data_IF_478367028028
#
_entry.id   IF_478367028028
#
_cell.length_a   1.000
_cell.length_b   1.000
_cell.length_c   1.000
_cell.angle_alpha   90.00
_cell.angle_beta   90.00
_cell.angle_gamma   90.00
#
_symmetry.space_group_name_H-M   'P 1'
#
loop_
_entity.id
_entity.type
_entity.pdbx_description
1 polymer ?
#
# COMPACT_ATOMS: atom_id res chain seq x y z
N UNK A 1 -25.82 -13.82 41.09
CA UNK A 1 -25.14 -13.88 41.16
C UNK A 1 -24.48 -13.76 39.04
N UNK A 2 -24.04 -12.79 38.77
CA UNK A 2 -24.19 -12.09 37.47
C UNK A 2 -22.89 -12.49 36.87
N UNK A 3 -22.78 -13.14 35.97
CA UNK A 3 -21.20 -13.60 35.27
C UNK A 3 -21.44 -12.76 34.63
N UNK A 4 -20.31 -11.91 34.49
CA UNK A 4 -19.92 -10.48 33.44
C UNK A 4 -19.16 -11.51 32.60
N UNK A 5 -19.26 -11.44 31.81
CA UNK A 5 -18.55 -12.13 30.29
C UNK A 5 -17.65 -11.01 30.37
N UNK A 6 -16.49 -11.01 30.80
CA UNK A 6 -15.39 -9.84 30.31
C UNK A 6 -14.70 -10.43 28.76
N UNK A 7 -15.58 -9.77 27.56
CA UNK A 7 -15.17 -9.74 25.98
C UNK A 7 -13.66 -9.10 26.25
N UNK A 8 -12.64 -9.77 26.50
CA UNK A 8 -11.36 -9.48 25.99
C UNK A 8 -11.24 -9.22 24.82
N UNK A 9 -11.64 -7.66 24.27
CA UNK A 9 -11.56 -7.31 23.21
C UNK A 9 -9.48 -7.01 23.05
N UNK A 10 -9.50 -8.26 22.33
CA UNK A 10 -7.97 -8.01 22.17
C UNK A 10 -7.61 -6.77 20.90
N UNK A 11 -6.60 -6.37 21.91
CA UNK A 11 -6.56 -4.45 21.31
C UNK A 11 -5.35 -5.24 20.15
N UNK A 12 -6.09 -5.03 18.22
CA UNK A 12 -5.50 -4.98 17.78
C UNK A 12 -4.52 -4.17 17.39
N UNK A 13 -2.82 -5.12 17.25
CA UNK A 13 -1.54 -3.99 16.94
C UNK A 13 -1.71 -3.63 15.90
N UNK A 14 -1.33 -2.41 15.47
CA UNK A 14 -1.49 -1.69 14.41
C UNK A 14 -0.32 -2.23 13.35
N UNK A 15 -0.55 -2.44 12.19
CA UNK A 15 0.07 -3.08 10.98
C UNK A 15 1.19 -2.05 10.73
N UNK A 16 1.01 -0.69 10.83
CA UNK A 16 1.87 0.65 10.96
C UNK A 16 2.14 1.21 11.74
N UNK A 17 2.37 1.77 12.77
CA UNK A 17 2.59 2.88 13.41
C UNK A 17 4.00 3.98 13.32
N UNK A 18 3.38 5.20 13.71
CA UNK A 18 4.69 6.21 13.72
C UNK A 18 4.18 7.15 14.91
N UNK A 19 5.11 7.06 15.73
CA UNK A 19 5.29 8.20 16.78
C UNK A 19 6.04 9.29 16.90
N UNK A 20 5.76 10.33 16.71
CA UNK A 20 6.41 11.88 16.56
C UNK A 20 7.99 11.80 15.65
N UNK A 21 7.75 11.12 14.73
CA UNK A 21 8.58 10.51 13.59
C UNK A 21 8.73 11.43 12.50
N UNK A 22 9.94 11.96 12.40
CA UNK A 22 10.41 12.72 11.56
C UNK A 22 10.79 12.57 9.85
N UNK A 23 9.91 12.48 8.85
CA UNK A 23 10.08 11.77 7.63
C UNK A 23 11.00 12.24 6.70
N UNK A 24 12.04 11.85 5.95
CA UNK A 24 13.17 12.47 5.14
C UNK A 24 12.62 12.60 3.76
N UNK A 25 13.02 13.96 2.89
CA UNK A 25 12.95 13.93 1.23
C UNK A 25 14.20 13.77 1.00
N UNK A 26 14.90 12.78 0.44
CA UNK A 26 15.89 12.57 0.46
C UNK A 26 16.93 13.03 1.93
N UNK A 27 17.84 14.14 1.93
CA UNK A 27 18.50 14.69 2.99
C UNK A 27 17.90 15.33 3.99
N UNK A 28 16.88 16.03 3.27
CA UNK A 28 16.05 17.36 4.17
C UNK A 28 14.85 16.06 4.86
N UNK A 29 14.67 17.18 6.20
CA UNK A 29 13.32 16.55 6.65
C UNK A 29 11.97 16.98 6.08
N UNK A 30 10.83 16.68 5.00
CA UNK A 30 10.01 17.38 4.87
C UNK A 30 8.61 17.29 5.26
N UNK A 31 8.52 15.96 6.42
CA UNK A 31 7.32 15.97 7.46
C UNK A 31 7.72 15.90 8.72
N UNK A 32 7.35 16.86 9.67
CA UNK A 32 7.69 17.09 11.36
C UNK A 32 6.74 16.20 11.80
N UNK A 33 6.74 14.99 12.91
CA UNK A 33 6.41 14.81 13.84
C UNK A 33 5.06 13.96 13.85
N UNK A 34 5.30 13.12 12.55
CA UNK A 34 4.05 12.21 12.30
C UNK A 34 3.61 11.42 12.77
N UNK A 35 2.18 11.63 13.82
CA UNK A 35 1.77 10.66 14.40
C UNK A 35 0.34 9.58 13.27
N UNK A 36 0.97 8.33 13.52
CA UNK A 36 -0.23 7.58 12.23
C UNK A 36 -0.41 5.84 12.84
N UNK A 37 -1.12 5.32 12.86
CA UNK A 37 -1.86 4.13 13.30
C UNK A 37 -2.25 3.75 12.18
N UNK A 38 -2.18 2.30 11.64
CA UNK A 38 -2.72 1.95 10.50
C UNK A 38 -3.44 0.58 11.47
N UNK A 39 -4.43 0.16 11.16
CA UNK A 39 -4.63 -1.49 11.68
C UNK A 39 -5.45 -2.62 10.59
N UNK A 40 -4.95 -3.97 10.95
CA UNK A 40 -5.22 -4.51 10.11
C UNK A 40 -7.27 -4.57 9.46
N UNK A 41 -7.10 -4.43 7.91
CA UNK A 41 -8.54 -3.98 7.43
C UNK A 41 -8.94 -2.08 7.33
N UNK A 42 -7.92 -1.72 7.81
CA UNK A 42 -7.87 -0.16 7.72
C UNK A 42 -7.59 0.42 6.06
N UNK A 43 -8.45 1.19 5.70
CA UNK A 43 -8.19 1.84 4.23
C UNK A 43 -7.74 3.32 4.34
N UNK A 44 -6.38 3.50 4.46
CA UNK A 44 -5.82 5.05 4.93
C UNK A 44 -5.55 5.82 3.68
N UNK A 45 -6.42 6.97 3.10
CA UNK A 45 -5.44 7.86 2.41
C UNK A 45 -4.63 8.81 2.67
N UNK A 46 -3.54 9.23 2.27
CA UNK A 46 -2.58 10.43 2.17
C UNK A 46 -3.02 11.00 1.08
N UNK A 47 -3.43 12.21 1.82
CA UNK A 47 -3.76 13.16 0.70
C UNK A 47 -2.47 14.52 0.49
N UNK A 48 -3.07 15.24 -0.21
CA UNK A 48 -2.13 17.03 -0.17
C UNK A 48 -1.19 16.95 -1.04
N UNK A 49 -1.22 18.24 -1.92
CA UNK A 49 -0.10 19.06 -2.75
C UNK A 49 1.05 18.16 -3.01
N UNK A 50 1.28 18.64 -4.74
CA UNK A 50 2.72 17.92 -4.69
C UNK A 50 3.83 18.59 -4.31
N UNK A 51 4.76 17.24 -3.66
CA UNK A 51 6.16 18.03 -2.84
C UNK A 51 5.72 18.09 -1.40
N UNK A 52 4.50 17.54 -0.83
CA UNK A 52 3.95 18.11 0.43
C UNK A 52 4.65 16.51 0.63
N UNK A 53 5.64 15.64 0.66
CA UNK A 53 6.08 14.38 1.45
C UNK A 53 5.54 12.98 1.85
N UNK A 54 4.19 13.11 0.98
CA UNK A 54 3.18 11.93 0.44
C UNK A 54 4.21 10.47 0.62
N UNK A 55 5.08 10.67 -0.94
CA UNK A 55 6.05 9.63 -1.51
C UNK A 55 6.62 9.16 -0.43
N UNK A 56 7.46 10.17 -0.10
CA UNK A 56 8.70 9.87 0.89
C UNK A 56 7.76 9.57 2.78
N UNK A 57 6.03 8.87 2.78
CA UNK A 57 5.59 8.40 3.94
C UNK A 57 6.06 6.72 3.65
N UNK A 58 5.98 6.90 2.37
CA UNK A 58 5.31 5.17 1.24
C UNK A 58 7.26 5.18 1.76
N UNK A 59 8.31 5.32 1.05
CA UNK A 59 9.32 5.35 1.24
C UNK A 59 9.73 4.79 2.48
N UNK A 60 9.68 5.79 3.52
CA UNK A 60 9.65 5.48 5.18
C UNK A 60 9.25 4.19 5.29
N UNK A 61 7.85 4.06 5.28
CA UNK A 61 7.34 2.95 5.30
C UNK A 61 8.00 1.48 4.93
N UNK A 62 8.54 1.32 3.47
CA UNK A 62 9.18 0.55 2.73
C UNK A 62 10.64 0.51 2.76
N UNK A 63 10.76 1.22 4.09
CA UNK A 63 12.55 1.21 4.50
C UNK A 63 12.99 1.23 2.82
N UNK A 64 12.79 2.29 2.57
CA UNK A 64 13.69 2.80 0.82
C UNK A 64 14.12 4.36 1.49
N UNK A 65 13.92 4.77 2.66
CA UNK A 65 13.96 6.13 3.49
C UNK A 65 14.44 5.67 4.80
N UNK A 66 15.68 5.81 5.49
CA UNK A 66 15.34 5.91 6.67
C UNK A 66 14.93 6.72 7.70
N UNK A 67 13.84 5.73 8.67
CA UNK A 67 13.39 6.94 10.16
C UNK A 67 14.29 6.96 11.03
N UNK A 68 14.94 8.62 11.07
CA UNK A 68 15.93 8.97 11.55
C UNK A 68 15.66 9.52 13.04
N UNK A 69 14.96 9.89 13.85
CA UNK A 69 13.80 10.48 14.89
C UNK A 69 12.20 9.99 14.31
N UNK A 70 12.27 10.27 15.88
CA UNK A 70 10.65 9.16 16.41
C UNK A 70 10.96 7.79 16.59
N UNK A 71 10.23 7.43 16.21
CA UNK A 71 9.62 5.65 16.26
C UNK A 71 8.75 5.49 15.09
N UNK A 72 9.09 4.22 15.01
CA UNK A 72 8.40 3.90 13.67
C UNK A 72 8.47 2.19 13.80
N UNK A 73 6.91 1.33 13.50
CA UNK A 73 7.04 -0.10 13.41
C UNK A 73 5.80 -0.06 11.76
N UNK A 74 6.34 -0.99 11.34
CA UNK A 74 5.72 -1.75 10.40
C UNK A 74 5.55 -3.39 9.94
N UNK A 75 4.47 -3.85 9.92
CA UNK A 75 4.68 -5.02 9.74
C UNK A 75 5.84 -6.16 10.98
N UNK A 76 5.75 -5.71 12.45
CA UNK A 76 6.56 -5.88 13.00
C UNK A 76 7.65 -5.85 13.56
N UNK A 77 8.12 -5.12 12.26
CA UNK A 77 9.30 -4.74 12.43
C UNK A 77 9.61 -2.99 12.69
N UNK A 78 11.03 -3.31 13.35
CA UNK A 78 10.95 -1.71 13.56
C UNK A 78 12.04 -0.69 12.68
N UNK A 79 11.23 0.55 12.09
CA UNK A 79 12.00 1.26 11.21
C UNK A 79 13.36 2.41 11.44
N UNK A 80 12.90 2.26 13.05
CA UNK A 80 14.21 3.14 13.45
C UNK A 80 15.71 1.79 13.70
N UNK A 81 16.30 1.98 13.12
CA UNK A 81 17.56 1.17 13.29
C UNK A 81 17.39 0.01 12.86
N UNK A 82 16.73 -0.05 11.82
CA UNK A 82 16.25 -1.39 10.72
C UNK A 82 17.42 -1.40 9.83
N UNK A 83 18.08 -2.88 9.90
CA UNK A 83 19.43 -3.44 9.24
C UNK A 83 19.01 -3.54 8.26
N UNK A 84 19.83 -3.70 7.37
CA UNK A 84 19.77 -3.84 5.22
C UNK A 84 19.22 -5.57 5.49
N UNK A 85 19.62 -6.21 6.34
CA UNK A 85 19.48 -7.81 6.06
C UNK A 85 18.00 -7.89 6.49
N UNK A 86 17.46 -7.56 7.38
CA UNK A 86 15.90 -7.40 7.51
C UNK A 86 14.73 -6.90 6.90
N UNK A 87 15.20 -5.85 5.89
CA UNK A 87 14.63 -4.80 4.58
C UNK A 87 13.48 -5.99 3.69
N UNK A 88 14.53 -7.12 3.08
CA UNK A 88 13.79 -8.12 2.44
C UNK A 88 12.62 -8.52 3.04
N UNK A 89 13.14 -9.04 4.60
CA UNK A 89 12.20 -9.81 5.51
C UNK A 89 10.52 -8.93 5.29
N UNK A 90 10.84 -7.60 5.85
CA UNK A 90 10.40 -6.75 5.74
C UNK A 90 9.24 -6.52 4.45
N UNK A 91 10.03 -6.47 3.26
CA UNK A 91 8.52 -5.84 2.19
C UNK A 91 8.32 -7.33 1.84
N UNK A 92 8.70 -8.25 2.24
CA UNK A 92 7.85 -9.96 1.90
C UNK A 92 6.41 -9.57 2.83
N UNK A 93 6.36 -8.76 3.75
CA UNK A 93 5.16 -8.62 4.39
C UNK A 93 4.23 -7.64 3.88
N UNK A 94 4.55 -7.04 2.32
CA UNK A 94 3.81 -5.48 1.84
C UNK A 94 3.44 -5.67 0.83
N UNK A 95 2.66 -5.61 0.20
CA UNK A 95 2.40 -5.64 -1.13
C UNK A 95 2.74 -4.05 -1.54
N UNK A 96 3.42 -3.26 -2.58
CA UNK A 96 3.61 -2.36 -3.32
C UNK A 96 3.32 -1.88 -4.69
N UNK A 97 2.34 -1.21 -4.81
CA UNK A 97 2.26 -0.80 -6.33
C UNK A 97 1.65 0.59 -6.63
N UNK A 98 2.78 1.03 -7.86
CA UNK A 98 3.16 2.29 -8.06
C UNK A 98 2.07 2.76 -9.07
N UNK A 99 2.34 3.91 -9.72
CA UNK A 99 1.61 4.89 -10.46
C UNK A 99 2.53 4.26 -12.12
N UNK A 100 3.22 3.95 -12.15
CA UNK A 100 3.82 3.65 -13.30
C UNK A 100 4.23 1.96 -13.22
N UNK A 101 3.40 1.29 -12.44
CA UNK A 101 2.95 -0.39 -12.70
C UNK A 101 4.33 -0.88 -12.44
N UNK A 102 5.41 -0.36 -12.70
CA UNK A 102 6.90 -1.28 -12.82
C UNK A 102 6.93 -2.73 -13.15
N UNK A 103 6.62 -3.08 -14.05
CA UNK A 103 6.77 -3.89 -14.82
C UNK A 103 7.37 -4.54 -15.48
N UNK A 104 8.28 -5.58 -15.68
CA UNK A 104 9.57 -6.29 -16.26
C UNK A 104 9.03 -6.57 -17.74
N UNK A 105 9.35 -5.28 -18.80
CA UNK A 105 9.11 -5.21 -20.15
C UNK A 105 9.46 -6.38 -20.95
N UNK A 106 10.72 -6.85 -20.87
CA UNK A 106 11.20 -8.19 -21.46
C UNK A 106 10.62 -9.51 -20.95
N UNK A 107 9.75 -9.60 -19.87
CA UNK A 107 9.15 -10.65 -19.87
C UNK A 107 7.24 -10.44 -19.50
N UNK A 108 7.04 -12.13 -20.00
CA UNK A 108 5.74 -12.32 -19.62
C UNK A 108 4.44 -11.95 -18.40
N UNK A 109 3.44 -11.68 -18.17
CA UNK A 109 2.57 -11.57 -16.65
C UNK A 109 3.04 -12.84 -16.06
N UNK A 110 2.87 -13.87 -16.26
CA UNK A 110 3.87 -14.82 -15.50
C UNK A 110 5.37 -15.23 -15.13
N UNK A 111 5.96 -14.30 -16.10
CA UNK A 111 7.10 -14.75 -15.49
C UNK A 111 7.88 -13.21 -14.68
N UNK A 112 6.99 -12.08 -14.82
CA UNK A 112 7.04 -10.84 -13.81
C UNK A 112 6.08 -11.05 -12.49
N UNK A 113 5.33 -11.91 -12.28
CA UNK A 113 4.96 -12.66 -10.78
C UNK A 113 5.79 -14.16 -10.42
N UNK A 114 6.54 -15.02 -10.83
CA UNK A 114 7.15 -15.86 -11.08
C UNK A 114 8.63 -15.49 -10.24
N UNK A 115 9.43 -14.14 -11.31
CA UNK A 115 10.34 -13.41 -10.86
C UNK A 115 10.34 -13.15 -9.08
N UNK A 116 9.15 -12.92 -8.74
CA UNK A 116 8.98 -11.98 -7.55
C UNK A 116 9.39 -13.28 -6.38
N UNK A 117 7.94 -14.38 -6.59
CA UNK A 117 8.57 -15.57 -5.67
C UNK A 117 9.42 -16.35 -5.71
N UNK A 118 10.27 -16.36 -6.85
CA UNK A 118 11.39 -16.94 -7.04
C UNK A 118 12.40 -15.91 -5.70
N UNK A 119 12.35 -14.85 -5.89
CA UNK A 119 13.29 -13.39 -5.25
C UNK A 119 12.93 -13.55 -3.98
N UNK A 120 11.73 -14.07 -3.78
CA UNK A 120 11.38 -14.16 -2.09
C UNK A 120 11.33 -15.60 -1.48
N UNK A 121 12.01 -15.99 -2.04
CA UNK A 121 12.40 -17.24 -1.52
C UNK A 121 11.67 -18.90 -1.64
N UNK A 122 10.55 -18.68 -2.32
CA UNK A 122 9.74 -19.74 -3.13
C UNK A 122 10.54 -20.64 -3.82
N UNK A 123 10.60 -22.03 -3.23
CA UNK A 123 10.86 -23.22 -4.31
C UNK A 123 10.55 -24.13 -4.92
N UNK A 124 9.16 -24.50 -4.16
CA UNK A 124 8.23 -25.32 -5.02
C UNK A 124 7.34 -24.71 -6.39
N UNK A 125 7.87 -25.56 -7.74
CA UNK A 125 7.44 -24.84 -9.03
C UNK A 125 6.07 -24.90 -8.97
N UNK A 126 5.82 -26.15 -8.45
CA UNK A 126 4.06 -26.03 -8.36
C UNK A 126 2.92 -24.97 -7.20
N UNK A 127 4.13 -25.26 -6.14
CA UNK A 127 3.26 -23.70 -5.42
C UNK A 127 3.18 -22.70 -6.04
N UNK A 128 4.84 -22.23 -6.91
CA UNK A 128 4.18 -20.85 -7.24
C UNK A 128 3.42 -20.57 -8.43
N UNK A 129 3.30 -21.73 -9.07
CA UNK A 129 1.94 -21.56 -10.16
C UNK A 129 1.11 -21.53 -9.92
N UNK A 130 0.12 -22.55 -8.73
CA UNK A 130 -1.22 -22.30 -7.79
C UNK A 130 -0.96 -20.91 -7.55
N UNK A 131 0.14 -20.21 -6.92
CA UNK A 131 -0.18 -19.20 -6.11
C UNK A 131 -0.46 -17.98 -7.83
N UNK A 132 0.62 -18.38 -8.64
CA UNK A 132 0.10 -17.25 -9.96
C UNK A 132 -1.02 -17.33 -10.35
N UNK A 133 -1.58 -18.24 -10.27
CA UNK A 133 -3.51 -18.72 -11.01
C UNK A 133 -4.22 -18.02 -10.27
N UNK A 134 -3.65 -18.27 -8.65
CA UNK A 134 -5.07 -17.77 -7.92
C UNK A 134 -4.65 -16.12 -7.77
N UNK A 135 -3.39 -15.60 -7.62
CA UNK A 135 -3.46 -14.14 -7.63
C UNK A 135 -4.07 -13.28 -9.26
N UNK A 136 -3.80 -13.97 -10.28
CA UNK A 136 -4.05 -13.35 -11.71
C UNK A 136 -6.27 -13.61 -11.70
N UNK A 137 -6.33 -14.95 -11.03
CA UNK A 137 -7.76 -14.91 -11.17
C UNK A 137 -8.73 -13.85 -9.90
N UNK A 138 -7.86 -13.42 -9.00
CA UNK A 138 -8.44 -12.91 -7.91
C UNK A 138 -8.32 -11.24 -8.68
N UNK A 139 -7.42 -11.13 -9.77
CA UNK A 139 -7.18 -9.50 -10.42
C UNK A 139 -7.91 -9.46 -11.93
N UNK A 140 -8.60 -11.33 -12.02
CA UNK A 140 -9.39 -11.46 -13.44
C UNK A 140 -8.04 -10.97 -14.71
N UNK A 141 -7.25 -11.56 -14.42
CA UNK A 141 -6.24 -11.41 -15.43
C UNK A 141 -5.45 -13.13 -15.99
N UNK A 142 -6.23 -13.93 -15.43
CA UNK A 142 -5.94 -15.54 -15.34
C UNK A 142 -5.85 -16.19 -17.14
N UNK A 143 -6.22 -15.40 -18.10
CA UNK A 143 -6.19 -15.83 -19.35
C UNK A 143 -5.32 -14.39 -20.20
N UNK A 144 -4.47 -13.77 -19.69
CA UNK A 144 -3.33 -12.77 -19.50
C UNK A 144 -1.92 -12.90 -19.59
N UNK A 145 -1.81 -14.61 -18.62
CA UNK A 145 -0.47 -14.55 -17.69
C UNK A 145 0.59 -14.60 -18.95
N UNK A 146 0.04 -15.13 -20.29
CA UNK A 146 1.42 -15.19 -21.81
C UNK A 146 1.28 -14.02 -22.22
N UNK A 147 0.85 -13.09 -21.71
CA UNK A 147 1.28 -11.97 -22.65
C UNK A 147 2.27 -10.99 -22.16
N UNK A 148 2.47 -9.99 -22.72
CA UNK A 148 3.86 -8.97 -22.71
C UNK A 148 3.30 -7.91 -22.14
N UNK A 149 4.08 -7.04 -21.23
CA UNK A 149 3.52 -6.21 -20.19
C UNK A 149 3.00 -4.70 -21.34
N UNK A 150 3.62 -4.70 -22.36
CA UNK A 150 3.07 -3.73 -23.85
C UNK A 150 2.03 -4.44 -24.91
N UNK A 151 1.54 -5.10 -24.47
CA UNK A 151 0.17 -6.25 -25.22
C UNK A 151 -0.74 -6.07 -24.51
N UNK A 152 -0.49 -5.27 -22.98
CA UNK A 152 -1.79 -4.83 -21.91
C UNK A 152 -2.23 -3.35 -22.01
N UNK A 153 -3.62 -2.59 -21.78
CA UNK A 153 -4.28 -1.55 -21.28
C UNK A 153 -3.70 -1.44 -20.03
N UNK A 154 -3.56 0.04 -19.72
CA UNK A 154 -2.92 0.60 -18.85
C UNK A 154 -3.78 0.22 -17.52
N UNK A 155 -5.08 -0.08 -17.28
CA UNK A 155 -5.98 -0.88 -16.05
C UNK A 155 -5.54 -2.49 -16.13
N UNK A 156 -4.85 -2.81 -17.17
CA UNK A 156 -4.64 -4.68 -17.03
C UNK A 156 -3.05 -4.40 -16.40
N UNK A 157 -2.02 -3.40 -17.22
CA UNK A 157 -0.99 -3.71 -16.69
C UNK A 157 -0.97 -3.60 -14.72
N UNK A 158 -1.82 -2.42 -14.64
CA UNK A 158 -2.28 -2.03 -12.90
C UNK A 158 -2.69 -3.25 -11.88
N UNK A 159 -3.59 -4.02 -13.14
CA UNK A 159 -4.14 -5.38 -12.42
C UNK A 159 -3.48 -6.04 -12.35
N UNK A 160 -2.60 -6.53 -12.61
CA UNK A 160 -0.88 -7.02 -12.78
C UNK A 160 -0.12 -6.58 -11.63
N UNK A 161 0.18 -5.17 -11.80
CA UNK A 161 0.89 -4.87 -10.35
C UNK A 161 0.26 -4.67 -9.04
N UNK A 162 -0.68 -5.11 -9.09
CA UNK A 162 -1.66 -5.81 -7.78
C UNK A 162 -1.68 -7.09 -7.49
N UNK A 163 -1.67 -8.10 -8.64
CA UNK A 163 -1.82 -9.26 -8.67
C UNK A 163 -0.19 -9.49 -7.90
N UNK A 164 0.68 -9.20 -8.31
CA UNK A 164 2.40 -8.72 -7.66
C UNK A 164 2.19 -8.71 -6.30
N UNK A 165 1.27 -7.67 -6.14
CA UNK A 165 1.37 -7.41 -4.75
C UNK A 165 1.06 -8.31 -3.87
N UNK A 166 -0.18 -8.69 -4.37
CA UNK A 166 -0.74 -10.04 -3.30
C UNK A 166 0.48 -11.60 -3.18
N UNK A 167 1.07 -11.76 -4.28
CA UNK A 167 1.91 -12.97 -4.08
C UNK A 167 2.48 -13.07 -2.53
N UNK A 168 2.45 -12.60 -1.86
CA UNK A 168 3.11 -13.20 -0.50
C UNK A 168 2.40 -13.09 0.80
N UNK A 169 1.00 -12.93 0.40
CA UNK A 169 -0.04 -12.42 1.26
C UNK A 169 0.38 -11.44 2.40
N UNK A 170 0.09 -10.08 1.49
CA UNK A 170 0.84 -9.16 2.33
C UNK A 170 -0.34 -8.70 3.71
N UNK A 171 0.41 -8.11 4.77
CA UNK A 171 -0.84 -7.38 5.93
C UNK A 171 -1.13 -6.29 5.53
N UNK A 172 -0.51 -5.58 4.59
CA UNK A 172 -0.85 -4.22 3.89
C UNK A 172 -0.41 -3.54 2.61
N UNK A 173 -1.04 -3.21 1.89
CA UNK A 173 -0.65 -3.15 0.49
C UNK A 173 -0.58 -1.69 0.61
N UNK A 174 0.54 -0.62 0.34
CA UNK A 174 0.86 0.37 -0.05
C UNK A 174 0.67 0.68 -1.46
N UNK A 175 0.17 1.90 -1.69
CA UNK A 175 -0.20 2.47 -3.56
C UNK A 175 0.04 3.81 -3.70
N UNK A 176 0.77 4.23 -4.50
CA UNK A 176 1.12 5.22 -4.58
C UNK A 176 0.86 5.69 -6.59
N UNK A 177 -0.47 6.62 -5.87
CA UNK A 177 -1.01 6.96 -6.88
C UNK A 177 -1.53 5.95 -8.38
N UNK A 178 -2.38 4.91 -7.36
CA UNK A 178 -2.50 3.82 -8.32
C UNK A 178 -3.60 3.90 -9.51
N UNK A 179 -4.34 5.24 -9.66
CA UNK A 179 -4.91 4.98 -10.42
C UNK A 179 -4.66 6.49 -11.54
N UNK A 180 -3.40 7.12 -11.03
CA UNK A 180 -3.27 8.56 -11.57
C UNK A 180 -3.24 8.38 -12.92
N UNK A 181 -2.89 7.71 -13.96
CA UNK A 181 -2.32 7.13 -15.00
C UNK A 181 -3.45 6.50 -16.04
N UNK A 182 -4.80 6.32 -15.35
CA UNK A 182 -6.26 5.38 -16.06
C UNK A 182 -7.29 6.03 -15.91
N UNK A 183 -7.87 6.45 -16.78
CA UNK A 183 -9.27 6.86 -17.21
C UNK A 183 -10.43 6.78 -15.71
N UNK A 184 -11.99 7.33 -15.37
CA UNK A 184 -12.56 7.30 -14.51
C UNK A 184 -12.75 5.92 -14.83
N UNK A 185 -13.32 5.46 -15.73
CA UNK A 185 -14.39 3.98 -15.50
C UNK A 185 -13.01 2.57 -15.04
N UNK A 186 -11.80 2.91 -15.35
CA UNK A 186 -10.69 2.07 -15.45
C UNK A 186 -9.95 2.17 -14.00
N UNK A 187 -9.76 3.39 -12.89
CA UNK A 187 -9.61 3.81 -12.09
C UNK A 187 -10.76 3.45 -11.13
N UNK A 188 -11.96 3.78 -11.04
CA UNK A 188 -13.40 2.46 -10.26
C UNK A 188 -13.06 1.22 -10.28
N UNK A 189 -12.43 0.43 -11.65
CA UNK A 189 -12.71 -0.97 -11.57
C UNK A 189 -11.37 -0.84 -10.61
N UNK A 190 -10.09 -0.42 -10.68
CA UNK A 190 -9.33 -0.45 -9.82
C UNK A 190 -9.49 -0.76 -8.20
N UNK A 191 -10.43 0.59 -7.89
CA UNK A 191 -10.77 0.85 -6.46
C UNK A 191 -11.75 -0.19 -5.75
N UNK A 192 -12.31 -0.83 -7.12
CA UNK A 192 -13.28 -2.06 -6.74
C UNK A 192 -12.45 -3.20 -6.67
N UNK A 193 -11.43 -3.49 -7.13
CA UNK A 193 -10.65 -4.26 -6.52
C UNK A 193 -10.10 -4.15 -4.86
N UNK A 194 -9.20 -3.04 -5.24
CA UNK A 194 -8.81 -2.56 -3.49
C UNK A 194 -9.57 -2.64 -2.58
N UNK A 195 -10.77 -1.96 -2.69
CA UNK A 195 -11.56 -2.48 -1.99
C UNK A 195 -12.00 -3.83 -1.09
N UNK A 196 -12.34 -4.32 -2.32
CA UNK A 196 -12.98 -6.21 -2.04
C UNK A 196 -11.70 -6.18 -1.64
N UNK A 197 -10.19 -6.80 -2.15
CA UNK A 197 -8.92 -7.41 -1.48
C UNK A 197 -9.50 -6.75 0.27
N UNK A 198 -9.18 -5.16 0.45
CA UNK A 198 -9.53 -5.19 2.02
C UNK A 198 -10.65 -5.44 2.56
N UNK A 199 -12.06 -6.07 1.90
CA UNK A 199 -12.86 -6.24 2.94
C UNK A 199 -12.83 -8.09 2.74
N UNK A 200 -12.23 -8.47 1.47
CA UNK A 200 -12.37 -10.11 2.30
C UNK A 200 -11.15 -10.55 2.68
N UNK A 201 -10.21 -9.86 2.74
CA UNK A 201 -8.95 -10.26 3.38
C UNK A 201 -8.58 -9.60 5.01
N UNK A 202 -9.30 -8.19 4.64
CA UNK A 202 -8.24 -7.41 6.35
C UNK A 202 -7.31 -7.20 5.95
N UNK A 203 -6.73 -7.28 4.58
CA UNK A 203 -5.32 -6.39 4.29
C UNK A 203 -5.64 -4.92 4.36
N UNK A 204 -4.68 -4.38 5.68
CA UNK A 204 -4.90 -2.96 4.96
C UNK A 204 -4.25 -2.39 3.87
N UNK A 205 -4.58 -1.07 4.08
CA UNK A 205 -4.28 -0.41 2.66
C UNK A 205 -3.72 1.07 3.24
N UNK A 206 -2.82 1.55 2.10
CA UNK A 206 -2.58 2.88 2.95
C UNK A 206 -2.19 3.92 1.05
N UNK A 207 -3.31 4.64 0.37
CA UNK A 207 -2.85 4.91 -0.74
C UNK A 207 -2.61 6.57 -0.61
N UNK A 208 -1.71 6.81 -1.31
CA UNK A 208 -1.41 7.97 -1.75
C UNK A 208 -2.26 8.60 -3.01
N UNK A 209 -3.50 9.87 -2.59
CA UNK A 209 -3.93 10.27 -4.20
C UNK A 209 -3.95 11.25 -4.05
N UNK A 210 -4.27 11.80 -4.89
CA UNK A 210 -4.49 13.58 -5.05
C UNK A 210 -6.32 13.71 -5.80
N UNK A 211 -6.63 12.29 -5.99
CA UNK A 211 -8.38 12.60 -7.10
C UNK A 211 -9.41 12.28 -5.39
N UNK A 212 -10.08 13.18 -5.47
CA UNK A 212 -10.94 13.88 -4.52
C UNK A 212 -12.21 12.75 -4.74
N UNK A 213 -12.54 12.61 -6.22
CA UNK A 213 -13.63 11.38 -6.44
C UNK A 213 -13.56 10.06 -5.75
N UNK A 214 -12.24 9.71 -5.60
CA UNK A 214 -12.00 8.56 -5.50
C UNK A 214 -12.05 8.15 -3.81
N UNK A 215 -11.69 9.19 -2.70
CA UNK A 215 -12.11 9.19 -1.23
C UNK A 215 -13.35 9.51 -0.74
N UNK A 216 -13.91 10.52 -1.62
CA UNK A 216 -15.61 10.57 -1.53
C UNK A 216 -16.11 9.47 -1.88
N UNK A 217 -15.96 8.77 -2.88
CA UNK A 217 -16.86 7.55 -3.09
C UNK A 217 -16.25 5.87 -2.53
N UNK A 218 -15.27 6.20 -1.96
CA UNK A 218 -14.78 5.15 -1.29
C UNK A 218 -13.82 5.32 0.07
N UNK A 219 -14.91 5.19 1.44
CA UNK A 219 -15.03 5.69 2.38
C UNK A 219 -13.53 5.47 2.76
N UNK A 220 -12.46 5.96 3.97
CA UNK A 220 -11.46 5.43 4.64
C UNK A 220 -11.17 6.66 5.37
N UNK A 221 -10.31 6.08 6.45
CA UNK A 221 -9.37 7.54 7.12
C UNK A 221 -8.68 8.17 6.05
N UNK A 222 -8.55 9.88 6.34
CA UNK A 222 -7.96 10.12 5.64
C UNK A 222 -7.06 11.30 6.62
N UNK A 223 -5.64 11.03 5.88
CA UNK A 223 -4.64 11.87 6.45
C UNK A 223 -4.31 13.23 5.51
N UNK A 224 -4.41 14.35 6.17
CA UNK A 224 -3.75 15.46 5.32
C UNK A 224 -2.03 16.27 5.54
N UNK A 225 -1.29 16.15 4.62
CA UNK A 225 -0.23 15.98 4.25
C UNK A 225 -0.11 17.94 3.79
N UNK A 226 0.39 18.96 5.15
CA UNK A 226 0.28 20.67 4.39
C UNK A 226 1.25 20.57 5.08
N UNK A 227 1.53 22.21 5.15
CA UNK A 227 2.77 23.01 5.98
C UNK A 227 3.82 22.08 6.69
N UNK A 228 4.70 20.96 5.58
CA UNK A 228 5.87 20.04 6.03
C UNK A 228 5.03 19.57 7.61
N UNK A 229 3.88 19.04 8.03
CA UNK A 229 2.87 17.84 8.59
C UNK A 229 2.05 17.34 7.89
N UNK A 230 1.52 16.01 8.69
CA UNK A 230 0.62 14.90 7.79
C UNK A 230 -0.93 14.66 9.40
N UNK A 231 -1.57 15.07 9.38
CA UNK A 231 -2.25 14.59 10.17
C UNK A 231 -3.92 14.08 9.98
N UNK A 232 -4.27 12.78 11.22
CA UNK A 232 -5.58 12.24 10.45
C UNK A 232 -6.66 13.44 10.83
N UNK A 233 -7.36 13.83 10.03
CA UNK A 233 -8.80 13.92 9.83
C UNK A 233 -9.79 13.63 10.63
N UNK A 234 -10.32 13.97 11.40
CA UNK A 234 -11.38 13.33 12.51
C UNK A 234 -12.36 14.30 11.97
N UNK A 235 -12.98 14.81 11.35
CA UNK A 235 -14.48 15.52 10.90
C UNK A 235 -15.05 15.81 9.37
N UNK A 236 -15.70 15.47 9.16
CA UNK A 236 -16.34 15.55 7.54
C UNK A 236 -16.44 17.59 7.50
N UNK A 237 -15.72 18.19 8.29
CA UNK A 237 -15.25 19.59 7.72
C UNK A 237 -14.75 18.64 6.09
N UNK A 238 -15.28 19.86 5.06
CA UNK A 238 -15.53 19.67 3.60
C UNK A 238 -13.48 19.97 3.66
N UNK A 239 -12.79 18.86 3.03
CA UNK A 239 -11.37 18.95 3.19
C UNK A 239 -11.18 20.31 1.80
N UNK A 240 -10.48 21.62 2.24
CA UNK A 240 -10.80 22.35 0.96
C UNK A 240 -9.79 22.39 0.89
N UNK A 241 -9.49 21.61 -0.26
CA UNK A 241 -8.69 20.86 -1.38
C UNK A 241 -8.19 21.94 -2.30
N UNK A 242 -9.25 23.22 -2.51
CA UNK A 242 -8.53 24.21 -3.20
C UNK A 242 -7.09 24.58 -2.42
N UNK A 243 -7.46 24.74 -1.57
CA UNK A 243 -6.06 24.76 -0.43
C UNK A 243 -5.03 24.20 -0.07
N UNK A 244 -5.63 22.55 -0.46
CA UNK A 244 -4.39 21.52 0.19
C UNK A 244 -4.31 20.47 -1.13
N UNK A 245 -4.75 20.95 -2.37
CA UNK A 245 -4.54 20.31 -3.83
C UNK A 245 -3.81 21.30 -4.94
#
# INVERSE_FOLDING_TARGET
MFITDNFDMEEKSPVISFENADILGGDATVIYGLDMKVYPGDFVYIVGKVGTGKTSIIRTIIAESPLKKGSGIACGYKLDGLKDKEIPYLRRKMGVVFQDFQLLMDRTVEDNLLFVLKATGWKQEKAMNERIEYVLKAVGMELKAHKMPHQLSGGEQQRVAIARALLNDPEVIIADEPTGNLDNETADGIMKLLTGINREKGTAIVMVTHNRQIFDKYPGKVMVCKDERCTLQEDEEAIDLEATI
#
